data_IF_205094887776
#
_entry.id   IF_205094887776
#
_cell.length_a   1.000
_cell.length_b   1.000
_cell.length_c   1.000
_cell.angle_alpha   90.00
_cell.angle_beta   90.00
_cell.angle_gamma   90.00
#
_symmetry.space_group_name_H-M   'P 1'
#
loop_
_entity.id
_entity.type
_entity.pdbx_description
1 polymer ?
#
# COMPACT_ATOMS: atom_id res chain seq x y z
N UNK A 1 11.63 -24.77 -26.61
CA UNK A 1 12.52 -23.37 -26.85
C UNK A 1 11.89 -22.90 -25.64
N UNK A 2 11.67 -22.73 -24.29
CA UNK A 2 11.58 -21.87 -23.06
C UNK A 2 12.08 -20.20 -23.56
N UNK A 3 10.88 -19.45 -23.57
CA UNK A 3 11.07 -18.22 -24.68
C UNK A 3 12.13 -17.17 -23.77
N UNK A 4 12.91 -16.62 -24.67
CA UNK A 4 13.82 -15.71 -23.40
C UNK A 4 13.28 -14.69 -22.57
N UNK A 5 12.38 -14.61 -22.73
CA UNK A 5 11.37 -13.79 -21.40
C UNK A 5 11.25 -14.70 -20.36
N UNK A 6 10.83 -15.71 -20.45
CA UNK A 6 10.93 -16.98 -19.07
C UNK A 6 11.84 -16.71 -18.46
N UNK A 7 13.23 -17.11 -18.55
CA UNK A 7 14.54 -17.08 -18.49
C UNK A 7 14.76 -15.81 -17.27
N UNK A 8 14.45 -14.28 -18.16
CA UNK A 8 14.41 -13.24 -17.21
C UNK A 8 13.60 -13.06 -16.30
N UNK A 9 12.20 -13.38 -16.15
CA UNK A 9 11.48 -13.27 -14.97
C UNK A 9 12.09 -14.27 -13.99
N UNK A 10 12.81 -15.55 -14.36
CA UNK A 10 12.96 -16.57 -13.41
C UNK A 10 14.50 -16.16 -12.74
N UNK A 11 15.36 -15.72 -12.99
CA UNK A 11 16.58 -14.52 -12.88
C UNK A 11 16.18 -13.89 -11.85
N UNK A 12 15.45 -12.63 -12.09
CA UNK A 12 14.94 -11.76 -11.11
C UNK A 12 13.80 -12.11 -9.87
N UNK A 13 13.39 -13.55 -9.82
CA UNK A 13 12.88 -13.87 -8.77
C UNK A 13 13.52 -14.67 -7.92
N UNK A 14 15.03 -15.19 -8.28
CA UNK A 14 16.11 -15.74 -7.64
C UNK A 14 17.07 -14.88 -7.14
N UNK A 15 17.36 -14.06 -8.14
CA UNK A 15 18.51 -12.93 -7.39
C UNK A 15 18.00 -11.95 -6.74
N UNK A 16 16.22 -11.29 -6.83
CA UNK A 16 15.85 -10.33 -5.83
C UNK A 16 14.85 -10.63 -4.93
N UNK A 17 14.31 -11.23 -5.49
CA UNK A 17 12.58 -11.55 -5.50
C UNK A 17 12.84 -11.91 -4.13
N UNK A 18 13.08 -13.55 -4.22
CA UNK A 18 13.03 -14.59 -3.01
C UNK A 18 13.61 -13.94 -2.09
N UNK A 19 15.31 -13.04 -2.25
CA UNK A 19 15.68 -12.24 -0.74
C UNK A 19 14.66 -11.38 -0.31
N UNK A 20 13.72 -11.19 -0.91
CA UNK A 20 13.16 -9.62 0.03
C UNK A 20 11.87 -10.67 1.38
N UNK A 21 12.05 -11.78 1.14
CA UNK A 21 10.77 -12.58 2.54
C UNK A 21 12.34 -12.59 3.46
N UNK A 22 11.66 -12.26 4.82
CA UNK A 22 12.14 -12.65 6.00
C UNK A 22 11.85 -13.64 7.23
N UNK A 23 11.88 -14.67 7.06
CA UNK A 23 11.29 -15.68 7.43
C UNK A 23 10.14 -16.11 6.91
N UNK A 24 9.57 -15.91 5.81
CA UNK A 24 8.77 -16.42 4.68
C UNK A 24 8.77 -16.00 3.57
N UNK A 25 7.66 -17.35 2.78
CA UNK A 25 7.98 -17.46 1.39
C UNK A 25 7.55 -16.55 0.28
N UNK A 26 8.41 -15.72 -0.85
CA UNK A 26 7.90 -15.07 -2.14
C UNK A 26 7.41 -16.15 -3.20
N UNK A 27 6.03 -15.83 -3.53
CA UNK A 27 5.29 -16.91 -4.51
C UNK A 27 6.05 -16.83 -5.72
N UNK A 28 6.71 -17.22 -6.40
CA UNK A 28 7.07 -17.25 -7.90
C UNK A 28 5.75 -16.35 -8.83
N UNK A 29 4.78 -17.52 -8.30
CA UNK A 29 3.47 -17.42 -9.40
C UNK A 29 3.16 -16.05 -9.07
N UNK A 30 2.98 -15.47 -7.36
CA UNK A 30 2.88 -13.66 -7.66
C UNK A 30 3.45 -12.98 -7.46
N UNK A 31 4.96 -13.28 -8.53
CA UNK A 31 5.72 -12.47 -9.04
C UNK A 31 5.73 -11.66 -10.47
N UNK A 32 5.70 -10.49 -10.19
CA UNK A 32 4.96 -9.75 -11.57
C UNK A 32 5.73 -8.01 -11.67
N UNK A 33 7.07 -8.30 -12.95
CA UNK A 33 7.94 -7.27 -12.94
C UNK A 33 7.49 -6.19 -14.10
N UNK A 34 7.03 -6.43 -14.71
CA UNK A 34 6.71 -5.62 -15.86
C UNK A 34 4.97 -4.97 -15.62
N UNK A 35 4.28 -3.79 -16.02
CA UNK A 35 2.92 -3.48 -16.11
C UNK A 35 2.13 -4.14 -16.50
N UNK A 36 2.55 -5.60 -17.62
CA UNK A 36 1.76 -6.30 -18.52
C UNK A 36 1.36 -7.16 -17.69
N UNK A 37 2.54 -7.79 -16.89
CA UNK A 37 2.29 -8.73 -15.89
C UNK A 37 1.53 -8.59 -14.56
N UNK A 38 1.86 -7.33 -14.03
CA UNK A 38 0.50 -7.24 -13.10
C UNK A 38 -0.55 -7.21 -13.34
N UNK A 39 -0.98 -6.73 -14.82
CA UNK A 39 -2.38 -6.75 -15.37
C UNK A 39 -3.24 -8.02 -15.50
N UNK A 40 -1.72 -8.83 -16.25
CA UNK A 40 -2.40 -10.26 -16.27
C UNK A 40 -2.58 -10.99 -15.16
N UNK A 41 -1.73 -10.83 -13.92
CA UNK A 41 -1.79 -11.34 -12.26
C UNK A 41 -3.32 -11.32 -12.25
N UNK A 42 -3.35 -10.00 -11.86
CA UNK A 42 -4.99 -9.53 -11.79
C UNK A 42 -5.84 -9.74 -12.92
N UNK A 43 -5.76 -10.41 -13.65
CA UNK A 43 -6.77 -11.20 -14.35
C UNK A 43 -6.95 -13.05 -14.25
N UNK A 44 -5.85 -13.29 -13.89
CA UNK A 44 -5.97 -14.47 -13.65
C UNK A 44 -5.66 -15.44 -12.27
N UNK A 45 -4.96 -14.50 -10.91
CA UNK A 45 -5.13 -15.44 -10.03
C UNK A 45 -6.19 -15.60 -9.45
N UNK A 46 -6.77 -16.76 -9.09
CA UNK A 46 -7.56 -16.80 -8.30
C UNK A 46 -7.31 -16.08 -6.92
N UNK A 47 -6.17 -16.49 -6.37
CA UNK A 47 -5.39 -15.71 -5.11
C UNK A 47 -5.99 -14.32 -4.76
N UNK A 48 -5.56 -13.87 -5.78
CA UNK A 48 -6.42 -12.22 -5.64
C UNK A 48 -7.58 -11.78 -6.18
N UNK A 49 -8.30 -12.42 -6.64
CA UNK A 49 -9.89 -12.36 -7.18
C UNK A 49 -10.36 -12.95 -5.69
N UNK A 50 -10.08 -14.09 -4.67
CA UNK A 50 -10.65 -14.61 -3.88
C UNK A 50 -10.58 -13.57 -2.59
N UNK A 51 -9.19 -12.79 -2.54
CA UNK A 51 -8.72 -11.52 -1.73
C UNK A 51 -9.78 -10.42 -2.17
N UNK A 52 -10.01 -10.17 -3.06
CA UNK A 52 -10.77 -8.89 -3.48
C UNK A 52 -12.30 -9.23 -3.04
N UNK A 53 -13.03 -10.46 -3.11
CA UNK A 53 -14.37 -10.71 -2.77
C UNK A 53 -14.45 -10.65 -0.88
N UNK A 54 -13.07 -11.37 -0.82
CA UNK A 54 -12.82 -11.04 1.10
C UNK A 54 -12.80 -9.51 1.70
N UNK A 55 -11.98 -9.06 1.25
CA UNK A 55 -12.00 -7.83 1.76
C UNK A 55 -13.29 -6.85 1.16
N UNK A 56 -13.60 -6.70 -0.15
CA UNK A 56 -14.38 -5.82 -1.12
C UNK A 56 -16.00 -6.50 -0.30
N UNK A 57 -16.16 -7.50 -0.38
CA UNK A 57 -17.63 -8.11 0.43
C UNK A 57 -17.52 -8.44 2.17
N UNK A 58 -16.87 -9.36 2.08
CA UNK A 58 -16.99 -10.18 3.22
C UNK A 58 -16.34 -9.32 4.89
N UNK A 59 -15.64 -8.91 4.62
CA UNK A 59 -14.67 -8.41 5.84
C UNK A 59 -15.23 -7.18 6.54
N UNK A 60 -15.62 -6.86 7.44
CA UNK A 60 -15.51 -5.40 8.22
C UNK A 60 -14.63 -5.49 9.57
N UNK A 61 -14.55 -4.09 10.01
CA UNK A 61 -13.56 -3.94 10.87
C UNK A 61 -14.46 -4.11 12.07
N UNK A 62 -13.61 -3.86 13.09
CA UNK A 62 -14.36 -4.22 14.74
C UNK A 62 -14.96 -2.51 14.65
N UNK A 63 -16.29 -2.71 15.32
CA UNK A 63 -17.17 -0.98 15.11
C UNK A 63 -16.29 -0.24 16.20
N UNK A 64 -15.13 -0.31 17.09
CA UNK A 64 -14.23 0.59 17.55
C UNK A 64 -13.31 1.39 16.96
N UNK A 65 -13.23 0.76 15.58
CA UNK A 65 -12.33 1.53 14.51
C UNK A 65 -13.03 2.68 13.97
N UNK A 66 -12.56 4.10 13.97
CA UNK A 66 -12.95 5.37 13.82
C UNK A 66 -12.36 5.76 12.69
N UNK A 67 -11.16 5.71 12.85
CA UNK A 67 -10.18 6.02 12.16
C UNK A 67 -9.26 5.00 10.44
N UNK A 68 -9.79 4.89 9.77
CA UNK A 68 -9.03 4.39 8.71
C UNK A 68 -7.32 5.28 8.34
N UNK A 69 -6.37 4.51 8.48
CA UNK A 69 -5.17 4.91 7.82
C UNK A 69 -4.59 3.61 7.29
N UNK A 70 -4.86 4.53 5.74
CA UNK A 70 -4.17 3.60 4.40
C UNK A 70 -2.68 4.07 4.87
N UNK A 71 -1.83 2.53 4.66
CA UNK A 71 -0.43 3.09 4.49
C UNK A 71 0.32 2.23 3.47
N UNK A 72 1.13 2.80 2.45
CA UNK A 72 1.75 1.81 1.50
C UNK A 72 2.33 0.33 1.81
N UNK A 73 2.54 -0.36 0.76
CA UNK A 73 3.20 -1.93 0.93
C UNK A 73 4.50 -1.71 1.53
N UNK A 74 5.50 -2.20 1.60
CA UNK A 74 6.77 -3.08 1.76
C UNK A 74 7.33 -3.87 0.58
N UNK A 75 8.31 -3.05 0.19
CA UNK A 75 9.23 -4.18 -0.99
C UNK A 75 9.83 -5.23 0.22
N UNK A 76 9.81 -5.37 1.58
CA UNK A 76 10.64 -6.52 3.06
C UNK A 76 9.36 -6.69 3.35
N UNK A 77 8.95 -8.26 2.85
CA UNK A 77 7.79 -9.09 3.58
C UNK A 77 8.50 -9.70 4.69
N UNK A 78 7.65 -9.71 5.80
CA UNK A 78 6.18 -9.46 5.86
C UNK A 78 6.66 -8.52 6.34
N UNK A 79 5.25 -7.07 6.48
CA UNK A 79 5.53 -5.88 6.11
C UNK A 79 5.91 -5.50 7.11
N UNK A 80 5.19 -5.74 8.51
CA UNK A 80 5.84 -5.14 9.90
C UNK A 80 7.69 -5.87 9.87
N UNK A 81 8.08 -6.57 9.42
CA UNK A 81 9.92 -6.36 9.33
C UNK A 81 10.47 -5.09 8.15
N UNK A 82 9.67 -4.81 7.98
CA UNK A 82 10.60 -3.73 7.31
C UNK A 82 10.42 -2.33 8.12
N UNK A 83 11.62 -1.14 7.75
CA UNK A 83 11.39 0.00 7.92
C UNK A 83 10.82 0.79 8.03
N UNK A 84 9.64 0.86 7.03
CA UNK A 84 8.96 1.76 6.98
C UNK A 84 7.42 1.48 7.86
N UNK A 85 7.26 0.21 8.11
CA UNK A 85 6.61 -0.16 8.93
C UNK A 85 6.88 0.02 10.51
N UNK A 86 8.35 -0.48 11.04
CA UNK A 86 9.14 -0.02 12.33
C UNK A 86 8.84 1.21 12.57
N UNK A 87 8.90 2.25 11.59
CA UNK A 87 8.66 3.64 11.51
C UNK A 87 7.53 3.87 12.19
N UNK A 88 6.53 3.34 11.58
CA UNK A 88 4.73 3.65 11.68
C UNK A 88 4.37 3.03 12.86
N UNK A 89 5.29 2.02 13.39
CA UNK A 89 4.43 1.37 14.63
C UNK A 89 5.14 2.15 15.82
N UNK A 90 6.48 2.27 15.72
CA UNK A 90 6.74 3.83 16.99
C UNK A 90 5.79 4.53 16.71
N UNK A 91 5.55 5.23 15.47
CA UNK A 91 4.97 6.00 15.66
C UNK A 91 3.16 5.97 16.30
N UNK A 92 2.40 4.91 16.22
CA UNK A 92 1.33 4.11 16.47
C UNK A 92 1.34 3.95 17.85
N UNK A 93 2.51 3.21 18.38
CA UNK A 93 2.90 2.60 19.61
C UNK A 93 2.53 4.09 21.19
N UNK A 94 2.74 5.56 20.44
CA UNK A 94 1.91 6.85 21.20
C UNK A 94 0.74 7.01 21.47
N UNK A 95 -0.03 6.23 20.89
CA UNK A 95 -1.35 6.39 21.07
C UNK A 95 -1.87 5.80 22.16
N UNK A 96 -1.47 4.25 22.31
CA UNK A 96 -1.83 3.88 23.89
C UNK A 96 -3.54 2.95 23.59
N UNK A 97 -3.74 3.40 24.44
CA UNK A 97 -5.36 3.65 24.85
C UNK A 97 -6.50 3.85 23.37
N UNK A 98 -6.16 4.82 22.31
CA UNK A 98 -6.52 5.19 21.36
C UNK A 98 -5.91 4.76 20.87
N UNK A 99 -5.08 3.66 20.60
CA UNK A 99 -4.87 2.68 18.97
C UNK A 99 -6.08 2.17 18.68
N UNK A 100 -6.88 1.95 19.51
CA UNK A 100 -8.02 1.22 19.24
C UNK A 100 -8.71 1.62 17.94
N UNK A 101 -8.76 2.88 18.13
CA UNK A 101 -9.51 4.15 17.20
C UNK A 101 -9.17 3.61 15.84
N UNK A 102 -7.61 3.54 15.78
CA UNK A 102 -7.25 3.29 14.56
C UNK A 102 -7.41 1.92 13.69
N UNK A 103 -7.65 2.29 12.63
CA UNK A 103 -7.06 0.49 11.54
C UNK A 103 -6.10 1.22 10.84
N UNK A 104 -5.29 0.02 10.61
CA UNK A 104 -4.08 0.20 9.79
C UNK A 104 -4.93 -0.49 8.60
N UNK A 105 -4.68 -0.23 7.74
CA UNK A 105 -4.54 -1.12 6.05
C UNK A 105 -4.01 -0.96 5.47
N UNK A 106 -2.98 -1.69 4.68
CA UNK A 106 -1.76 -1.58 3.80
C UNK A 106 -2.69 -1.59 2.12
N UNK A 107 -2.11 -0.35 1.79
CA UNK A 107 -2.63 -0.53 -0.07
C UNK A 107 -1.47 -0.82 -0.11
N UNK A 108 -1.56 -1.69 -1.54
CA UNK A 108 -0.71 -2.71 -1.88
C UNK A 108 -1.39 -3.24 -3.57
N UNK A 109 0.03 -3.47 -4.36
CA UNK A 109 -0.18 -4.01 -5.74
C UNK A 109 0.03 -5.74 -5.39
N UNK A 110 -0.48 -6.17 -5.96
CA UNK A 110 -2.00 -6.27 -6.58
C UNK A 110 -3.18 -6.72 -5.96
N UNK A 111 -2.79 -6.95 -4.31
CA UNK A 111 -3.79 -7.23 -3.17
C UNK A 111 -4.85 -6.30 -3.10
N UNK A 112 -4.59 -4.64 -3.56
CA UNK A 112 -5.56 -3.80 -3.07
C UNK A 112 -5.31 -3.15 -1.76
N UNK A 113 -6.04 -3.56 -0.71
CA UNK A 113 -6.02 -3.81 0.66
C UNK A 113 -5.80 -4.78 1.14
N UNK A 114 -4.68 -4.67 2.39
CA UNK A 114 -4.34 -5.75 3.22
C UNK A 114 -4.69 -5.32 4.98
N UNK A 115 -5.67 -5.38 5.54
CA UNK A 115 -5.69 -4.67 7.07
C UNK A 115 -4.99 -5.77 8.01
N UNK A 116 -4.54 -4.66 8.76
CA UNK A 116 -3.54 -5.42 9.98
C UNK A 116 -4.34 -6.44 10.86
N UNK A 117 -5.65 -6.94 10.39
CA UNK A 117 -6.38 -7.24 11.36
C UNK A 117 -5.50 -9.07 10.87
N UNK A 118 -5.37 -8.84 9.78
CA UNK A 118 -4.78 -10.38 8.52
C UNK A 118 -3.26 -10.56 8.79
N UNK A 119 -2.77 -9.72 9.29
CA UNK A 119 -0.95 -10.04 9.26
C UNK A 119 -0.90 -11.29 9.90
N UNK A 120 0.11 -11.94 9.57
CA UNK A 120 0.88 -12.99 10.71
C UNK A 120 -0.51 -13.86 10.43
N UNK A 121 -1.56 -14.39 9.48
CA UNK A 121 -2.56 -14.98 9.87
C UNK A 121 -2.74 -15.77 8.37
N UNK A 122 -3.49 -16.44 8.86
CA UNK A 122 -3.77 -17.40 7.68
C UNK A 122 -5.49 -18.06 7.54
N UNK A 123 -6.27 -18.13 6.27
CA UNK A 123 -7.61 -18.80 6.31
C UNK A 123 -7.74 -19.01 4.87
N UNK A 124 -9.86 -19.36 4.77
CA UNK A 124 -9.64 -19.85 3.59
C UNK A 124 -9.81 -18.66 2.29
N UNK A 125 -8.44 -19.22 1.38
CA UNK A 125 -8.05 -18.05 0.40
C UNK A 125 -7.83 -16.96 0.59
N UNK A 126 -6.59 -17.30 1.95
CA UNK A 126 -5.82 -16.36 2.55
C UNK A 126 -4.41 -17.15 2.87
N UNK A 127 -2.99 -16.68 2.59
CA UNK A 127 -1.35 -16.90 3.30
C UNK A 127 -1.03 -15.95 4.27
N UNK A 128 -1.51 -14.55 4.76
CA UNK A 128 -0.41 -13.94 5.44
C UNK A 128 0.39 -14.05 6.09
N UNK A 129 0.55 -15.22 6.60
CA UNK A 129 1.23 -15.74 7.81
C UNK A 129 2.86 -16.24 6.96
N UNK A 130 2.85 -17.21 6.12
CA UNK A 130 4.68 -17.67 5.24
C UNK A 130 4.19 -17.13 3.74
N UNK A 131 3.16 -16.68 3.23
CA UNK A 131 3.10 -16.66 1.65
C UNK A 131 2.74 -15.28 1.27
N UNK A 132 3.56 -14.59 0.40
CA UNK A 132 4.10 -13.62 0.03
C UNK A 132 4.57 -13.20 -1.43
N UNK A 133 4.28 -12.04 -1.70
CA UNK A 133 4.14 -11.31 -3.27
C UNK A 133 5.60 -10.72 -3.18
N UNK A 134 6.13 -10.58 -4.54
CA UNK A 134 6.63 -9.09 -4.91
C UNK A 134 6.40 -8.48 -6.59
N UNK A 135 5.33 -7.45 -6.23
CA UNK A 135 4.82 -7.15 -7.79
C UNK A 135 5.69 -5.58 -8.02
N UNK A 136 6.74 -5.34 -8.63
CA UNK A 136 7.31 -4.16 -8.82
C UNK A 136 7.40 -3.64 -9.89
N UNK A 137 6.22 -4.53 -10.83
CA UNK A 137 6.52 -4.22 -12.24
C UNK A 137 5.30 -3.22 -12.42
N UNK A 138 4.90 -2.15 -11.48
CA UNK A 138 4.18 -1.05 -11.94
C UNK A 138 4.97 0.45 -11.48
N UNK A 139 6.02 0.20 -10.89
CA UNK A 139 6.73 0.88 -10.50
C UNK A 139 7.89 1.30 -11.41
N UNK A 140 7.69 2.83 -12.23
CA UNK A 140 8.68 3.27 -13.49
C UNK A 140 10.16 3.05 -13.04
N UNK A 141 10.30 3.60 -12.14
CA UNK A 141 11.80 3.78 -12.09
C UNK A 141 12.37 1.82 -11.97
N UNK A 142 11.70 1.02 -11.22
CA UNK A 142 12.17 -0.41 -11.10
C UNK A 142 12.49 -1.37 -12.26
N UNK A 143 10.73 -1.03 -12.78
CA UNK A 143 11.56 -1.80 -14.64
C UNK A 143 12.06 -1.22 -15.50
N UNK A 144 12.41 -0.18 -15.32
CA UNK A 144 13.56 0.53 -16.27
C UNK A 144 14.87 0.32 -15.82
N UNK A 145 15.61 0.19 -14.67
CA UNK A 145 16.38 -0.07 -13.94
C UNK A 145 17.05 -1.45 -14.31
N UNK A 146 15.92 -1.46 -14.73
CA UNK A 146 16.14 -3.80 -15.09
C UNK A 146 15.71 -4.02 -16.00
N UNK A 147 15.80 -3.12 -16.88
CA UNK A 147 15.93 -2.85 -18.71
C UNK A 147 14.75 -3.89 -19.20
N UNK A 148 13.57 -3.61 -18.51
CA UNK A 148 12.54 -4.07 -18.88
C UNK A 148 11.43 -2.92 -19.60
N UNK A 149 10.37 -3.49 -20.72
CA UNK A 149 9.12 -2.70 -20.90
C UNK A 149 8.38 -2.39 -19.68
N UNK A 150 7.97 -0.76 -20.14
CA UNK A 150 7.00 -0.30 -18.89
C UNK A 150 6.18 0.10 -19.83
N UNK A 151 4.88 -0.71 -19.91
CA UNK A 151 3.92 -0.35 -20.66
C UNK A 151 2.21 0.29 -20.30
N UNK A 152 2.47 1.50 -20.17
CA UNK A 152 1.54 2.98 -19.34
C UNK A 152 -0.15 2.28 -19.61
N UNK A 153 -0.39 1.64 -20.57
CA UNK A 153 -1.84 1.11 -20.91
C UNK A 153 -2.25 0.32 -19.83
N UNK A 154 -0.91 -0.95 -18.76
CA UNK A 154 -0.99 -1.84 -18.42
C UNK A 154 -1.17 -1.56 -17.31
N UNK A 155 -0.37 -0.33 -16.80
CA UNK A 155 -0.05 0.25 -15.40
C UNK A 155 -1.65 0.63 -14.92
N UNK A 156 -2.45 1.93 -16.00
CA UNK A 156 -3.45 2.53 -16.10
C UNK A 156 -4.75 0.86 -15.67
N UNK A 157 -5.28 0.30 -16.44
CA UNK A 157 -5.65 -0.92 -16.31
C UNK A 157 -5.59 -1.90 -15.11
N UNK A 158 -4.09 -1.72 -14.40
CA UNK A 158 -4.04 -2.63 -13.27
C UNK A 158 -4.40 -1.42 -12.15
N UNK A 159 -4.09 -0.12 -12.37
CA UNK A 159 -4.64 0.77 -11.21
C UNK A 159 -5.87 0.93 -11.36
N UNK A 160 -7.31 0.64 -12.38
CA UNK A 160 -8.51 0.55 -12.56
C UNK A 160 -8.80 -0.98 -11.43
N UNK A 161 -8.31 -1.91 -11.92
CA UNK A 161 -8.84 -2.97 -11.60
C UNK A 161 -8.94 -2.65 -10.21
N UNK A 162 -7.70 -2.63 -9.01
CA UNK A 162 -7.00 -2.37 -7.79
C UNK A 162 -8.28 -1.36 -7.24
N UNK A 163 -8.08 -0.20 -7.69
CA UNK A 163 -9.09 0.82 -7.55
C UNK A 163 -10.72 0.55 -7.52
N UNK A 164 -11.17 -0.27 -8.13
CA UNK A 164 -12.49 -0.43 -7.98
C UNK A 164 -13.01 -1.30 -7.43
N UNK A 165 -11.96 -2.61 -6.42
CA UNK A 165 -11.83 -3.20 -5.61
C UNK A 165 -11.53 -2.13 -3.79
N UNK A 166 -10.93 -1.66 -3.70
CA UNK A 166 -10.32 -0.34 -2.69
C UNK A 166 -11.72 0.22 -2.59
N UNK A 167 -12.87 0.46 -3.67
CA UNK A 167 -13.94 1.30 -3.91
C UNK A 167 -14.72 0.66 -3.02
N UNK A 168 -15.01 -0.67 -3.25
CA UNK A 168 -16.16 -1.40 -2.79
C UNK A 168 -15.65 -1.23 -1.37
N UNK A 169 -14.41 -1.47 -1.11
CA UNK A 169 -14.30 -1.34 0.54
C UNK A 169 -14.80 -0.17 0.67
N UNK A 170 -14.15 1.06 0.52
CA UNK A 170 -14.28 2.37 0.79
C UNK A 170 -15.96 2.75 1.55
N UNK A 171 -16.80 2.41 -0.20
CA UNK A 171 -18.19 2.21 -0.37
C UNK A 171 -18.89 1.74 0.81
N UNK A 172 -18.21 0.36 1.55
CA UNK A 172 -19.14 -0.19 2.25
C UNK A 172 -18.94 0.02 3.92
N UNK A 173 -17.53 0.42 3.96
CA UNK A 173 -16.70 0.73 5.18
C UNK A 173 -17.43 2.53 5.54
N UNK A 174 -18.28 3.06 4.91
CA UNK A 174 -18.72 5.07 4.57
C UNK A 174 -18.81 5.09 6.46
N UNK A 175 -19.85 4.37 6.56
CA UNK A 175 -20.16 4.57 8.16
C UNK A 175 -19.60 4.49 9.14
N UNK A 176 -18.83 3.50 9.16
CA UNK A 176 -17.60 2.77 9.86
C UNK A 176 -16.78 3.98 10.60
N UNK A 177 -16.24 4.92 9.39
CA UNK A 177 -14.66 5.78 9.95
C UNK A 177 -15.45 7.24 9.74
N UNK A 178 -15.00 7.90 10.58
CA UNK A 178 -15.36 9.71 10.84
C UNK A 178 -14.17 10.03 10.15
N UNK A 179 -12.79 9.52 10.21
CA UNK A 179 -12.08 10.01 9.44
C UNK A 179 -11.54 9.02 8.35
N UNK A 180 -10.99 9.40 7.60
CA UNK A 180 -10.33 8.45 6.36
C UNK A 180 -8.48 9.09 5.88
N UNK A 181 -7.78 8.58 6.39
CA UNK A 181 -6.77 8.53 5.95
C UNK A 181 -5.62 7.93 4.58
N UNK A 182 -4.53 8.70 3.63
CA UNK A 182 -4.14 7.80 2.73
C UNK A 182 -2.32 8.30 2.97
N UNK A 183 -1.94 7.68 4.25
CA UNK A 183 -0.37 8.35 4.63
C UNK A 183 0.83 7.35 3.54
N UNK A 184 0.63 8.28 1.95
CA UNK A 184 1.56 7.33 1.09
C UNK A 184 2.31 8.23 0.42
N UNK A 185 3.15 7.48 -0.54
CA UNK A 185 3.40 8.86 -1.30
C UNK A 185 3.01 9.76 -1.92
N UNK A 186 2.85 10.98 -2.39
CA UNK A 186 2.48 11.61 -3.05
C UNK A 186 2.67 12.52 -3.84
N UNK A 187 3.67 13.03 -3.72
CA UNK A 187 4.97 13.95 -4.31
C UNK A 187 6.30 13.21 -4.89
N UNK A 188 7.13 13.16 -5.32
CA UNK A 188 8.37 12.93 -6.08
C UNK A 188 9.30 14.02 -4.87
N UNK A 189 10.75 13.40 -5.21
CA UNK A 189 11.58 14.86 -4.17
C UNK A 189 11.39 16.12 -5.64
N UNK A 190 11.39 16.33 -6.30
CA UNK A 190 10.91 16.99 -7.33
C UNK A 190 9.82 18.09 -7.22
N UNK A 191 9.23 17.25 -6.19
CA UNK A 191 7.52 18.18 -5.94
C UNK A 191 6.69 18.07 -7.00
N UNK A 192 6.67 17.07 -8.26
CA UNK A 192 5.81 16.69 -9.30
C UNK A 192 5.22 15.06 -8.62
N UNK A 193 3.61 15.20 -8.63
CA UNK A 193 3.60 13.81 -8.79
C UNK A 193 3.72 12.78 -10.52
N UNK A 194 4.06 11.87 -9.74
CA UNK A 194 4.19 11.24 -10.94
C UNK A 194 3.12 9.63 -10.92
N UNK A 195 3.17 8.93 -12.00
CA UNK A 195 2.24 8.22 -12.90
C UNK A 195 2.63 6.59 -11.84
N UNK A 196 4.13 6.59 -11.69
CA UNK A 196 4.39 5.42 -10.75
C UNK A 196 4.27 5.87 -9.22
N UNK A 197 3.45 6.56 -8.69
CA UNK A 197 3.07 7.00 -7.81
C UNK A 197 1.57 5.97 -7.05
N UNK A 198 1.77 4.97 -7.41
CA UNK A 198 0.61 3.94 -7.70
C UNK A 198 -0.37 3.27 -6.82
N UNK A 199 -0.05 3.81 -5.29
CA UNK A 199 -0.99 4.08 -4.24
C UNK A 199 -1.21 4.78 -4.35
N UNK A 200 -0.96 6.31 -4.30
CA UNK A 200 -1.77 7.50 -4.14
C UNK A 200 -2.94 7.61 -5.70
N UNK A 201 -2.36 7.40 -7.04
CA UNK A 201 -3.43 7.08 -7.89
C UNK A 201 -4.62 5.99 -7.52
N UNK A 202 -4.55 4.74 -7.53
CA UNK A 202 -5.47 3.57 -6.72
C UNK A 202 -6.29 4.14 -6.11
N UNK A 203 -5.66 5.09 -4.61
CA UNK A 203 -6.90 5.75 -3.71
C UNK A 203 -7.67 6.59 -4.02
N UNK A 204 -7.17 7.78 -4.81
CA UNK A 204 -7.62 8.67 -5.64
C UNK A 204 -8.82 8.11 -6.59
N UNK A 205 -8.38 6.77 -7.28
CA UNK A 205 -9.19 6.98 -8.30
C UNK A 205 -10.38 6.28 -7.26
N UNK A 206 -10.33 5.62 -6.32
CA UNK A 206 -11.36 4.49 -5.53
C UNK A 206 -12.37 5.74 -4.94
N UNK A 207 -11.30 6.44 -4.35
CA UNK A 207 -12.52 7.87 -3.68
C UNK A 207 -13.33 8.14 -4.17
N UNK A 208 -12.64 8.72 -6.42
CA UNK A 208 -13.78 9.11 -6.97
C UNK A 208 -14.80 8.50 -6.81
N UNK A 209 -14.21 6.83 -7.40
CA UNK A 209 -15.54 5.77 -7.99
C UNK A 209 -16.07 5.70 -6.65
N UNK A 210 -15.63 5.85 -5.48
CA UNK A 210 -16.96 5.34 -4.32
C UNK A 210 -17.78 6.49 -3.72
N UNK A 211 -17.47 7.67 -4.52
CA UNK A 211 -18.00 9.07 -3.87
C UNK A 211 -17.55 9.33 -1.98
N UNK A 212 -16.64 8.12 -1.33
CA UNK A 212 -15.87 8.26 -0.32
C UNK A 212 -14.70 9.09 -0.13
N UNK A 213 -14.81 10.32 0.32
CA UNK A 213 -13.70 11.06 0.33
C UNK A 213 -12.33 10.40 1.33
N UNK A 214 -11.28 10.22 1.01
CA UNK A 214 -9.74 10.09 1.71
C UNK A 214 -9.23 11.21 1.39
N UNK A 215 -8.73 11.23 2.50
CA UNK A 215 -7.81 12.33 2.37
C UNK A 215 -5.80 12.08 2.81
N UNK A 216 -5.50 12.73 1.53
CA UNK A 216 -4.37 11.88 1.07
C UNK A 216 -3.17 13.10 1.54
N UNK A 217 -2.06 12.22 2.05
CA UNK A 217 -1.01 12.90 2.93
C UNK A 217 0.39 12.28 2.50
N UNK A 218 1.25 13.12 2.92
CA UNK A 218 1.31 14.12 3.43
C UNK A 218 1.42 14.85 1.80
N UNK A 219 1.29 16.06 2.75
CA UNK A 219 0.71 17.70 1.93
C UNK A 219 1.97 18.04 1.14
N UNK A 220 2.07 18.70 -0.06
CA UNK A 220 3.35 19.03 -0.76
C UNK A 220 4.25 19.87 0.16
N UNK A 221 3.72 20.58 0.93
CA UNK A 221 4.35 21.51 1.90
C UNK A 221 5.40 20.87 3.05
N UNK A 222 4.58 19.67 3.21
CA UNK A 222 5.28 19.03 4.07
C UNK A 222 6.60 18.18 3.60
N UNK A 223 6.33 17.65 2.21
CA UNK A 223 7.65 17.01 1.25
C UNK A 223 8.40 17.85 0.92
N UNK A 224 8.19 19.23 0.47
CA UNK A 224 8.91 20.05 -0.09
C UNK A 224 9.84 20.84 1.39
N UNK A 225 9.20 20.93 2.60
CA UNK A 225 10.09 20.95 3.58
C UNK A 225 11.24 20.12 4.13
N UNK A 226 10.94 18.67 4.04
CA UNK A 226 12.13 17.66 3.93
C UNK A 226 12.94 17.56 2.94
N UNK A 227 12.61 18.08 1.68
CA UNK A 227 13.67 18.41 1.23
C UNK A 227 14.77 19.19 0.66
N UNK A 228 14.17 20.09 1.47
CA UNK A 228 14.86 21.48 1.21
C UNK A 228 15.58 21.43 3.06
N UNK A 229 15.32 20.58 3.78
CA UNK A 229 15.94 20.67 5.24
C UNK A 229 16.99 19.38 5.22
N UNK A 230 16.45 18.07 4.36
CA UNK A 230 17.24 16.94 4.24
C UNK A 230 17.81 16.34 3.08
N UNK A 231 17.24 17.30 1.89
CA UNK A 231 17.96 17.11 0.25
C UNK A 231 17.12 16.17 -0.19
N UNK A 232 17.09 16.09 -1.76
CA UNK A 232 16.15 14.89 -2.19
C UNK A 232 16.39 13.52 -1.71
N UNK A 233 17.13 12.67 -1.36
CA UNK A 233 17.82 11.78 -1.15
C UNK A 233 16.90 10.96 -0.04
N UNK A 234 16.98 12.10 1.10
CA UNK A 234 15.94 11.30 2.15
C UNK A 234 14.73 11.19 1.74
N UNK A 235 13.82 12.09 1.16
CA UNK A 235 12.82 11.97 0.38
C UNK A 235 12.53 10.37 -0.25
N UNK A 236 13.34 10.42 -1.29
CA UNK A 236 13.39 9.28 -1.96
C UNK A 236 13.82 8.20 -1.52
N UNK A 237 14.71 7.59 -0.28
CA UNK A 237 15.17 7.10 0.70
C UNK A 237 14.43 6.28 1.02
N UNK A 238 13.63 7.61 1.99
CA UNK A 238 12.42 6.90 3.38
C UNK A 238 11.11 7.59 3.40
N UNK A 239 10.60 8.55 1.59
CA UNK A 239 9.00 8.75 1.60
C UNK A 239 8.76 8.73 2.77
N UNK A 240 7.56 8.42 2.82
CA UNK A 240 6.72 8.39 4.26
C UNK A 240 7.19 7.74 5.34
N UNK A 241 8.67 6.76 5.53
CA UNK A 241 8.85 6.61 6.64
C UNK A 241 10.01 7.80 7.26
N UNK A 242 9.90 8.82 6.59
CA UNK A 242 10.93 9.83 7.54
C UNK A 242 10.19 10.23 8.58
N UNK A 243 11.78 10.76 9.50
CA UNK A 243 10.96 11.16 10.81
C UNK A 243 9.89 12.18 11.14
N UNK A 244 10.47 12.92 9.90
CA UNK A 244 9.25 14.02 9.87
C UNK A 244 7.95 13.97 9.10
N UNK A 245 8.03 13.28 8.19
CA UNK A 245 6.85 12.66 7.90
C UNK A 245 5.94 11.84 8.76
N UNK A 246 6.42 11.01 9.55
CA UNK A 246 6.36 10.28 10.67
C UNK A 246 5.71 11.46 11.96
N UNK A 247 6.21 12.52 12.47
CA UNK A 247 5.64 13.19 13.31
C UNK A 247 5.03 13.96 12.97
N UNK A 248 4.57 13.95 11.47
CA UNK A 248 3.13 15.24 10.87
C UNK A 248 2.37 13.97 10.66
N UNK A 249 2.46 12.85 10.86
CA UNK A 249 1.56 11.64 10.62
C UNK A 249 1.13 11.68 12.52
N UNK A 250 1.86 11.55 13.11
CA UNK A 250 1.08 11.60 14.61
C UNK A 250 0.73 13.04 15.47
N UNK A 251 0.65 14.22 14.60
CA UNK A 251 0.02 15.12 14.86
C UNK A 251 -1.20 15.47 14.53
N UNK A 252 -1.07 14.70 13.03
CA UNK A 252 -2.54 14.45 12.75
C UNK A 252 -3.52 13.46 13.12
N UNK A 253 -3.39 12.45 13.31
CA UNK A 253 -3.81 11.55 14.27
C UNK A 253 -4.18 11.76 15.50
N UNK A 254 -3.31 12.76 16.28
CA UNK A 254 -3.96 13.22 17.29
C UNK A 254 -4.88 14.43 17.37
N UNK A 255 -4.97 14.96 16.10
CA UNK A 255 -5.93 15.65 15.89
C UNK A 255 -7.46 15.14 15.62
N UNK A 256 -7.09 13.76 14.66
CA UNK A 256 -8.14 13.28 14.50
C UNK A 256 -8.89 12.34 15.14
N UNK A 257 -8.02 11.24 16.22
CA UNK A 257 -8.72 11.10 17.32
C UNK A 257 -9.51 11.92 18.23
N UNK A 258 -8.47 13.15 19.15
CA UNK A 258 -9.93 14.02 19.82
C UNK A 258 -10.97 15.03 19.02
N UNK A 259 -11.19 14.63 17.33
CA UNK A 259 -12.55 15.06 17.09
C UNK A 259 -13.26 13.64 16.75
N UNK A 260 -12.80 12.48 16.74
CA UNK A 260 -13.75 11.39 17.09
C UNK A 260 -13.92 11.35 18.49
N UNK A 261 -13.24 11.30 19.46
CA UNK A 261 -13.42 11.47 20.88
C UNK A 261 -14.98 12.21 21.21
N UNK A 262 -14.41 13.67 20.93
CA UNK A 262 -15.31 14.69 21.47
C UNK A 262 -16.82 14.49 20.78
N UNK A 263 -17.07 13.95 19.51
CA UNK A 263 -17.97 13.75 18.78
C UNK A 263 -19.07 12.48 19.23
N UNK A 264 -18.66 11.96 20.05
CA UNK A 264 -18.82 10.79 20.97
C UNK A 264 -19.55 10.82 22.80
N UNK A 265 -18.99 12.07 22.92
CA UNK A 265 -19.70 12.61 24.10
C UNK A 265 -20.69 14.00 23.78
#
# INVERSE_FOLDING_TARGET
MKSRQSTKKEELYLTLSKKKGKNVQILPELCAYTPREVYNLLLTSERIKNWFKIVGNHYYPNSSKKILLLYPCSTIKPFWESRSYKALFETLKEFSEYRNYIHLVTISEPFGLIPEDFYGKKGDGYNWDDEWYDVPGLFEWWVKRHGLSYEKEYLDKSIEIIAKNVAQYLKKTKDIYKVRIAFVRTYSSSLTKKDDHTHCRMIELASKISGVKVKILPPKNLVKKIVSTHGRFAWDMYGVAHPEAQEYLRQYLKRAIKRVILNET
#
